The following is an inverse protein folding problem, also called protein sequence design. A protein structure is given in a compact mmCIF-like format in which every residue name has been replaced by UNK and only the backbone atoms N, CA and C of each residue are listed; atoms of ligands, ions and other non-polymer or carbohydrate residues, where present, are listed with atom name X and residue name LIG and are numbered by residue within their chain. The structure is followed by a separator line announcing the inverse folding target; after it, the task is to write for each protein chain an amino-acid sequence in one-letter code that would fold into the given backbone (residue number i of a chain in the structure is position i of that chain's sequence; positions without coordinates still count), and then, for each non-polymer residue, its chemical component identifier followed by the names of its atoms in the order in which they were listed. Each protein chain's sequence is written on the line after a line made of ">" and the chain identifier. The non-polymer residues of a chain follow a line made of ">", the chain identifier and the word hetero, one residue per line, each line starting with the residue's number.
data_IF_646853474889
#
_entry.id   IF_646853474889
#
_cell.length_a   1.000
_cell.length_b   1.000
_cell.length_c   1.000
_cell.angle_alpha   90.00
_cell.angle_beta   90.00
_cell.angle_gamma   90.00
#
_symmetry.space_group_name_H-M   'P 1'
#
loop_
_entity.id
_entity.type
_entity.pdbx_description
1 polymer ?
#
# COMPACT_ATOMS: atom_id res chain seq x y z
N UNK A 1 -1.46 27.95 6.50
CA UNK A 1 -1.56 26.73 6.94
C UNK A 1 -1.45 25.26 5.64
N UNK A 2 -0.38 24.75 5.49
CA UNK A 2 -0.63 23.71 4.16
C UNK A 2 -1.80 22.79 4.51
N UNK A 3 -2.89 22.92 3.42
CA UNK A 3 -3.74 21.92 3.01
C UNK A 3 -3.79 20.64 3.45
N UNK A 4 -3.92 19.74 3.99
CA UNK A 4 -3.84 17.87 4.04
C UNK A 4 -3.94 17.63 2.85
N UNK A 5 -2.96 17.07 1.87
CA UNK A 5 -2.99 16.09 0.86
C UNK A 5 -3.97 14.96 0.97
N UNK A 6 -4.15 14.47 -0.38
CA UNK A 6 -4.55 13.08 -0.64
C UNK A 6 -3.88 12.39 -1.70
N UNK A 7 -3.20 11.41 -1.21
CA UNK A 7 -1.69 10.79 -1.90
C UNK A 7 -1.94 9.21 -1.92
N UNK A 8 -2.11 8.85 -2.85
CA UNK A 8 -1.73 7.38 -3.27
C UNK A 8 -0.51 7.16 -3.38
N UNK A 9 0.26 6.52 -3.01
CA UNK A 9 1.61 5.33 -3.35
C UNK A 9 1.72 4.26 -4.48
N UNK A 10 1.78 3.65 -5.32
CA UNK A 10 1.87 3.10 -6.01
C UNK A 10 3.40 2.66 -6.45
N UNK A 11 3.52 1.13 -5.84
CA UNK A 11 5.27 0.93 -5.84
C UNK A 11 4.62 -0.80 -5.89
N UNK A 12 6.06 -1.09 -6.91
CA UNK A 12 5.85 -2.68 -6.65
C UNK A 12 6.32 -3.39 -5.13
N UNK A 13 7.35 -3.22 -4.59
CA UNK A 13 7.75 -2.82 -3.45
C UNK A 13 7.29 -2.47 -2.14
N UNK A 14 7.11 -2.50 -1.13
CA UNK A 14 7.13 -1.93 0.42
C UNK A 14 7.61 -3.10 1.45
N UNK A 15 8.37 -2.45 2.10
CA UNK A 15 9.72 -3.28 3.40
C UNK A 15 8.64 -3.28 4.45
N UNK A 16 8.64 -4.82 4.51
CA UNK A 16 7.48 -5.30 5.50
C UNK A 16 6.79 -6.05 5.02
N UNK A 17 6.69 -6.09 3.55
CA UNK A 17 5.59 -7.10 2.68
C UNK A 17 6.48 -7.79 1.59
N UNK A 18 6.78 -6.87 0.69
CA UNK A 18 7.74 -7.26 0.06
C UNK A 18 8.88 -6.12 -0.18
N UNK A 19 10.24 -6.95 -0.21
CA UNK A 19 11.33 -6.25 -0.76
C UNK A 19 12.69 -7.25 -1.47
N UNK A 20 12.90 -6.49 -2.25
CA UNK A 20 14.31 -7.38 -2.70
C UNK A 20 15.15 -6.32 -3.52
N UNK A 21 15.05 -4.69 -2.95
CA UNK A 21 15.50 -4.00 -2.69
C UNK A 21 15.83 -2.23 -1.85
N UNK A 22 16.15 -1.37 -2.59
CA UNK A 22 15.70 -0.25 -1.75
C UNK A 22 14.92 0.50 -2.02
N UNK A 23 14.17 0.53 -3.21
CA UNK A 23 12.61 1.05 -3.23
C UNK A 23 11.33 1.04 -2.37
N UNK A 24 11.58 -0.69 -1.72
CA UNK A 24 10.90 -0.90 -0.59
C UNK A 24 10.77 0.02 0.83
N UNK A 25 12.41 0.48 0.55
CA UNK A 25 12.33 1.23 1.83
C UNK A 25 11.85 2.47 1.65
N UNK A 26 11.93 3.16 0.66
CA UNK A 26 11.29 4.59 0.37
C UNK A 26 9.84 4.50 0.75
N UNK A 27 9.50 3.51 -0.34
CA UNK A 27 7.99 3.14 -0.59
C UNK A 27 7.41 2.67 0.99
N UNK A 28 7.94 2.42 2.07
CA UNK A 28 7.71 2.42 3.46
C UNK A 28 8.15 3.90 4.41
N UNK A 29 8.97 4.54 4.11
CA UNK A 29 9.60 5.60 4.94
C UNK A 29 8.78 6.70 4.83
N UNK A 30 8.74 7.57 3.51
CA UNK A 30 8.35 7.95 3.10
C UNK A 30 6.85 8.70 3.62
N UNK A 31 5.84 7.46 2.41
CA UNK A 31 4.32 6.84 2.89
C UNK A 31 4.28 7.57 4.81
N UNK A 32 4.98 6.88 5.53
CA UNK A 32 4.94 7.05 6.95
C UNK A 32 5.12 8.65 8.25
N UNK A 33 6.05 9.18 7.03
CA UNK A 33 6.58 10.13 7.24
C UNK A 33 5.33 11.49 6.76
N UNK A 34 5.12 11.43 5.63
CA UNK A 34 3.84 12.55 5.59
C UNK A 34 2.44 11.97 5.92
N UNK A 35 2.11 10.87 6.46
CA UNK A 35 1.13 10.47 7.64
C UNK A 35 1.41 11.28 8.59
N UNK A 36 2.52 11.26 9.24
CA UNK A 36 2.65 11.70 10.04
C UNK A 36 2.66 13.33 10.02
N UNK A 37 2.94 13.96 9.12
CA UNK A 37 2.37 15.24 8.87
C UNK A 37 1.17 15.88 8.41
N UNK A 38 0.00 14.80 8.73
CA UNK A 38 -1.01 14.93 8.54
C UNK A 38 -1.74 14.61 7.08
N UNK A 39 -1.13 14.45 6.46
CA UNK A 39 -1.63 14.15 5.11
C UNK A 39 -2.48 12.85 5.26
N UNK A 40 -3.30 12.80 3.94
CA UNK A 40 -4.13 11.37 3.82
C UNK A 40 -3.03 10.66 2.75
N UNK A 41 -2.71 9.27 3.15
CA UNK A 41 -1.61 8.53 2.75
C UNK A 41 -2.12 7.53 2.75
N UNK A 42 -2.30 6.55 1.02
CA UNK A 42 -2.12 5.15 1.19
C UNK A 42 -1.15 4.43 0.44
N UNK A 43 -1.19 3.43 0.16
CA UNK A 43 0.11 2.72 -0.44
C UNK A 43 -0.97 1.71 -1.48
N UNK A 44 -0.38 1.20 -3.02
CA UNK A 44 -0.92 0.43 -3.25
C UNK A 44 0.06 -0.19 -3.88
N UNK A 45 0.39 -2.23 -3.82
CA UNK A 45 1.51 -2.49 -4.09
C UNK A 45 0.79 -4.18 -4.48
N UNK A 46 1.68 -4.62 -5.51
CA UNK A 46 0.91 -6.22 -5.93
C UNK A 46 0.73 -7.46 -5.01
N UNK A 47 -0.38 -7.92 -4.54
CA UNK A 47 -0.20 -8.98 -3.85
C UNK A 47 0.42 -10.40 -3.88
N UNK A 48 1.84 -10.14 -3.82
CA UNK A 48 2.66 -11.06 -3.71
C UNK A 48 2.53 -12.39 -3.37
N UNK A 49 3.19 -13.73 -3.96
CA UNK A 49 2.96 -15.20 -3.33
C UNK A 49 3.73 -14.68 -1.84
N UNK A 50 4.45 -13.88 -1.43
CA UNK A 50 5.07 -13.58 0.19
C UNK A 50 4.47 -13.22 0.77
N UNK A 51 3.33 -12.69 0.71
CA UNK A 51 1.92 -11.90 1.32
C UNK A 51 1.55 -12.48 1.74
N UNK A 52 0.32 -13.69 1.09
CA UNK A 52 -0.27 -14.38 2.10
C UNK A 52 0.20 -15.36 3.31
N UNK A 53 1.76 -15.81 2.68
CA UNK A 53 2.89 -16.77 3.71
C UNK A 53 2.82 -16.06 4.99
N UNK A 54 2.63 -14.85 5.03
CA UNK A 54 3.15 -14.15 6.30
C UNK A 54 2.18 -12.73 7.12
N UNK A 55 1.21 -12.76 6.33
CA UNK A 55 0.08 -11.85 6.63
C UNK A 55 -0.98 -12.12 6.05
N UNK A 56 -2.08 -11.97 7.16
CA UNK A 56 -3.42 -11.90 7.00
C UNK A 56 -3.70 -10.62 6.49
N UNK A 57 -4.85 -10.84 5.31
CA UNK A 57 -5.06 -9.37 4.47
C UNK A 57 -6.60 -9.73 4.26
N UNK A 58 -6.84 -8.93 4.86
CA UNK A 58 -8.79 -8.45 4.28
C UNK A 58 -9.01 -8.31 2.97
N UNK A 59 -9.83 -8.74 2.09
CA UNK A 59 -10.44 -8.35 1.14
C UNK A 59 -12.03 -7.10 1.08
N UNK A 60 -11.12 -6.24 0.77
CA UNK A 60 -11.92 -5.15 0.69
C UNK A 60 -13.39 -5.22 -1.01
N UNK A 61 -12.46 -5.18 -2.14
CA UNK A 61 -13.29 -5.36 -3.23
C UNK A 61 -13.18 -6.95 -3.78
N UNK A 62 -13.92 -7.84 -3.98
CA UNK A 62 -14.09 -9.32 -4.08
C UNK A 62 -13.56 -9.05 -5.96
N UNK A 63 -14.18 -8.50 -6.05
CA UNK A 63 -13.82 -8.39 -7.93
C UNK A 63 -13.74 -6.43 -8.64
N UNK A 64 -13.07 -6.30 -9.35
CA UNK A 64 -13.01 -4.66 -9.74
C UNK A 64 -12.04 -5.57 -10.90
N UNK A 65 -12.95 -4.94 -12.51
CA UNK A 65 -12.86 -4.84 -13.50
C UNK A 65 -11.75 -3.45 -14.06
N UNK A 66 -10.74 -3.67 -14.27
CA UNK A 66 -9.90 -2.81 -14.46
C UNK A 66 -10.48 -2.76 -16.23
N UNK A 67 -10.31 -1.61 -16.56
CA UNK A 67 -10.41 -1.62 -18.52
C UNK A 67 -8.54 -1.14 -19.10
N UNK A 68 -8.26 -2.34 -19.80
CA UNK A 68 -6.90 -2.18 -20.52
C UNK A 68 -7.52 -2.35 -21.85
N UNK A 69 -7.77 -1.55 -22.57
CA UNK A 69 -8.46 -1.09 -23.85
C UNK A 69 -9.08 -2.00 -24.16
N UNK A 70 -9.19 -2.63 -25.15
CA UNK A 70 -10.57 -3.72 -25.77
C UNK A 70 -10.46 -4.86 -24.52
N UNK A 71 -9.99 -4.94 -23.65
CA UNK A 71 -9.80 -5.91 -22.50
C UNK A 71 -10.10 -5.40 -20.96
N UNK A 72 -10.97 -6.14 -20.64
CA UNK A 72 -10.87 -6.34 -19.11
C UNK A 72 -10.12 -6.95 -18.55
N UNK A 73 -9.14 -6.35 -17.23
CA UNK A 73 -8.81 -7.67 -16.13
C UNK A 73 -8.89 -7.06 -14.90
N UNK A 74 -9.52 -8.62 -14.38
CA UNK A 74 -10.36 -8.53 -13.35
C UNK A 74 -9.34 -9.04 -12.07
N UNK A 75 -9.52 -7.94 -10.71
CA UNK A 75 -8.79 -8.15 -9.75
C UNK A 75 -9.74 -8.18 -8.73
N UNK A 76 -8.93 -8.62 -7.10
CA UNK A 76 -9.28 -8.76 -6.09
C UNK A 76 -8.61 -7.69 -5.55
N UNK A 77 -9.12 -6.85 -4.73
CA UNK A 77 -7.98 -5.45 -3.86
C UNK A 77 -8.39 -6.10 -2.19
N UNK A 78 -7.13 -6.34 -1.62
CA UNK A 78 -6.83 -6.73 -0.21
C UNK A 78 -6.29 -5.46 0.43
N UNK A 79 -6.18 -5.63 1.73
CA UNK A 79 -6.37 -4.46 2.49
C UNK A 79 -5.19 -5.20 3.86
N UNK A 80 -4.29 -4.18 4.00
CA UNK A 80 -3.47 -4.45 6.03
C UNK A 80 -2.94 -3.13 5.91
N UNK A 81 -2.82 -2.35 7.16
CA UNK A 81 -2.26 -1.30 7.90
C UNK A 81 -1.09 -1.84 7.90
N UNK A 82 0.09 -1.34 7.40
CA UNK A 82 1.80 -0.96 7.56
C UNK A 82 1.74 0.14 8.86
N UNK A 83 2.45 -0.59 9.90
CA UNK A 83 2.89 0.04 11.11
C UNK A 83 4.09 0.91 10.83
N UNK A 84 4.55 1.81 11.69
CA UNK A 84 6.14 2.18 11.62
C UNK A 84 5.98 3.06 12.70
N UNK A 85 7.35 3.20 12.95
CA UNK A 85 7.42 4.73 14.24
C UNK A 85 8.15 6.04 13.29
N UNK A 86 7.39 6.91 13.03
CA UNK A 86 7.97 8.33 12.95
C UNK A 86 8.23 9.09 14.42
N UNK A 87 9.59 9.68 14.59
CA UNK A 87 9.15 10.85 15.50
C UNK A 87 9.23 10.09 16.90
N UNK A 88 9.13 8.83 17.81
CA UNK A 88 8.72 8.47 18.59
C UNK A 88 7.47 7.89 18.39
N UNK A 89 6.54 7.95 17.36
CA UNK A 89 5.22 7.97 17.62
C UNK A 89 5.14 6.80 16.38
N UNK A 90 3.74 6.14 16.71
CA UNK A 90 3.65 4.67 16.09
C UNK A 90 2.76 5.22 14.78
N UNK A 91 2.89 5.14 13.81
CA UNK A 91 1.95 5.82 12.74
C UNK A 91 1.49 4.41 11.73
N UNK A 92 -0.01 4.49 11.34
CA UNK A 92 -0.18 3.66 10.21
C UNK A 92 -1.07 4.17 9.00
N UNK A 93 -0.45 3.53 7.84
CA UNK A 93 -0.77 3.61 6.68
C UNK A 93 -1.72 2.46 6.05
N UNK A 94 -2.91 2.35 5.32
CA UNK A 94 -3.14 1.60 4.90
C UNK A 94 -2.85 1.53 3.64
N UNK A 95 -2.41 0.19 3.21
CA UNK A 95 -1.97 -0.80 2.11
C UNK A 95 -3.12 -1.50 1.99
N UNK A 96 -3.18 -1.24 -0.01
CA UNK A 96 -4.05 -2.12 -0.44
C UNK A 96 -3.51 -3.18 -1.54
N UNK A 97 -3.58 -3.90 -1.89
CA UNK A 97 -2.57 -5.06 -2.56
C UNK A 97 -4.06 -5.63 -3.72
N UNK A 98 -3.24 -5.48 -5.01
CA UNK A 98 -3.56 -6.07 -6.43
C UNK A 98 -3.51 -7.61 -6.19
N UNK A 99 -4.75 -8.19 -6.59
CA UNK A 99 -4.69 -9.36 -6.46
C UNK A 99 -5.47 -10.20 -7.69
N UNK A 100 -4.54 -10.51 -9.03
CA UNK A 100 -5.26 -10.60 -9.87
C UNK A 100 -4.69 -12.04 -10.57
#
# INVERSE_FOLDING_TARGET
>A
MSEALSIIFASSEVDGFSKSGGLADVARALPLHLKSLCHDVRIVTPFYRLIPEKHKTSTIIPSLGVPMGSEEIWCTVRHKDLEGNVDGKTISVPVYFIEH
#
